data_IF_484738694897
#
_entry.id   IF_484738694897
#
_cell.length_a   1.000
_cell.length_b   1.000
_cell.length_c   1.000
_cell.angle_alpha   90.00
_cell.angle_beta   90.00
_cell.angle_gamma   90.00
#
_symmetry.space_group_name_H-M   'P 1'
#
loop_
_entity.id
_entity.type
_entity.pdbx_description
1 polymer ?
#
# COMPACT_ATOMS: atom_id res chain seq x y z
N UNK A 1 7.05 -8.43 -8.96
CA UNK A 1 5.22 -8.73 -8.84
C UNK A 1 5.15 -7.51 -7.89
N UNK A 2 3.87 -6.91 -7.61
CA UNK A 2 3.32 -5.76 -7.56
C UNK A 2 2.78 -6.33 -6.27
N UNK A 3 2.78 -5.74 -5.29
CA UNK A 3 1.83 -6.14 -4.18
C UNK A 3 0.61 -4.84 -4.00
N UNK A 4 -0.39 -5.45 -3.38
CA UNK A 4 -1.57 -4.58 -2.96
C UNK A 4 -1.87 -4.61 -2.17
N UNK A 5 -2.99 -3.12 -1.55
CA UNK A 5 -3.65 -3.27 -0.37
C UNK A 5 -4.77 -2.19 -0.28
N UNK A 6 -6.15 -2.90 -0.91
CA UNK A 6 -7.36 -2.01 -1.36
C UNK A 6 -8.03 -1.80 0.27
N UNK A 7 -7.97 -0.75 0.39
CA UNK A 7 -9.02 -0.07 1.95
C UNK A 7 -10.26 0.21 0.77
N UNK A 8 -11.20 -0.53 1.18
CA UNK A 8 -12.88 -0.39 0.86
C UNK A 8 -13.37 0.77 1.81
N UNK A 9 -14.04 1.72 1.05
CA UNK A 9 -14.71 2.75 1.93
C UNK A 9 -15.47 2.91 3.36
N UNK A 10 -15.71 1.11 3.35
CA UNK A 10 -16.63 0.52 4.96
C UNK A 10 -15.27 0.21 5.80
N UNK A 11 -14.19 0.58 5.64
CA UNK A 11 -12.95 0.06 6.51
C UNK A 11 -13.18 1.37 7.83
N UNK A 12 -12.09 1.26 8.63
CA UNK A 12 -12.17 2.09 9.87
C UNK A 12 -10.87 2.54 9.39
N UNK A 13 -9.80 2.75 8.60
CA UNK A 13 -9.05 3.41 7.54
C UNK A 13 -9.31 4.06 6.86
N UNK A 14 -10.28 3.97 6.13
CA UNK A 14 -10.79 4.48 4.62
C UNK A 14 -10.36 6.15 4.62
N UNK A 15 -10.87 6.92 5.80
CA UNK A 15 -10.85 8.37 5.96
C UNK A 15 -9.15 9.01 6.27
N UNK A 16 -8.22 7.78 6.82
CA UNK A 16 -6.72 8.25 6.51
C UNK A 16 -6.32 7.74 5.26
N UNK A 17 -6.65 6.68 4.83
CA UNK A 17 -6.18 6.40 3.58
C UNK A 17 -6.46 7.71 2.40
N UNK A 18 -8.04 8.29 2.46
CA UNK A 18 -8.10 9.73 1.66
C UNK A 18 -7.20 10.23 1.91
N UNK A 19 -7.41 10.76 3.29
CA UNK A 19 -6.28 12.10 3.66
C UNK A 19 -4.74 11.86 3.26
N UNK A 20 -4.18 11.23 3.02
CA UNK A 20 -3.31 10.22 2.79
C UNK A 20 -2.86 10.71 0.81
N UNK A 21 -4.01 9.54 0.47
CA UNK A 21 -4.11 10.32 -1.15
C UNK A 21 -4.35 11.93 -1.40
N UNK A 22 -5.41 12.78 -0.69
CA UNK A 22 -5.04 14.19 -0.84
C UNK A 22 -4.29 15.20 -0.92
N UNK A 23 -3.71 14.82 0.55
CA UNK A 23 -2.31 15.27 0.42
C UNK A 23 -1.49 15.43 -0.43
N UNK A 24 -1.21 13.59 -1.01
CA UNK A 24 0.15 13.60 -2.16
C UNK A 24 -0.54 14.67 -3.26
N UNK A 25 -1.86 14.38 -3.84
CA UNK A 25 -2.31 14.71 -4.57
C UNK A 25 -2.17 16.07 -5.46
N UNK A 26 -2.50 17.30 -3.66
CA UNK A 26 -2.07 18.41 -3.78
C UNK A 26 -0.98 19.07 -3.91
N UNK A 27 0.06 18.10 -3.91
CA UNK A 27 1.83 18.64 -3.67
C UNK A 27 2.09 18.43 -5.75
N UNK A 28 1.13 17.57 -6.33
CA UNK A 28 1.85 17.35 -7.82
C UNK A 28 0.97 18.53 -8.27
N UNK A 29 2.00 19.48 -9.05
CA UNK A 29 2.12 20.50 -9.67
C UNK A 29 1.72 19.87 -11.63
N UNK A 30 2.51 19.26 -11.64
CA UNK A 30 2.89 18.69 -12.76
C UNK A 30 1.50 17.50 -13.12
N UNK A 31 0.32 17.12 -13.82
CA UNK A 31 -0.38 16.35 -14.33
C UNK A 31 0.16 15.06 -14.80
N UNK A 32 1.33 15.27 -15.96
CA UNK A 32 2.30 13.69 -15.53
C UNK A 32 2.53 13.25 -15.20
N UNK A 33 3.01 13.59 -13.87
CA UNK A 33 3.54 13.04 -12.75
C UNK A 33 2.23 11.91 -11.83
N UNK A 34 0.85 11.95 -12.44
CA UNK A 34 -0.13 11.13 -12.19
C UNK A 34 -0.62 10.00 -13.39
N UNK A 35 -0.26 8.74 -12.78
CA UNK A 35 -0.56 7.65 -13.30
C UNK A 35 -1.71 7.38 -13.62
N UNK A 36 -1.75 7.00 -15.09
CA UNK A 36 -3.81 7.45 -15.38
C UNK A 36 -4.28 6.32 -14.56
N UNK A 37 -4.09 4.90 -15.27
CA UNK A 37 -4.70 3.64 -14.50
C UNK A 37 -4.29 2.69 -13.80
N UNK A 38 -3.98 1.58 -13.27
CA UNK A 38 -3.43 0.18 -12.85
C UNK A 38 -4.87 -0.58 -12.93
N UNK A 39 -4.14 -1.66 -13.43
CA UNK A 39 -5.52 -3.38 -13.23
C UNK A 39 -4.66 -4.02 -12.11
N UNK A 40 -4.87 -4.32 -10.79
CA UNK A 40 -4.16 -5.22 -10.45
C UNK A 40 -5.34 -5.95 -10.10
N UNK A 41 -5.44 -7.12 -10.63
CA UNK A 41 -6.34 -8.74 -10.40
C UNK A 41 -7.62 -8.50 -10.38
N UNK A 42 -8.38 -7.90 -9.46
CA UNK A 42 -9.95 -7.30 -9.71
C UNK A 42 -9.98 -6.06 -9.00
N UNK A 43 -8.82 -5.57 -8.48
CA UNK A 43 -8.92 -3.83 -8.40
C UNK A 43 -8.08 -3.08 -9.52
N UNK A 44 -8.94 -1.79 -10.05
CA UNK A 44 -8.73 -0.84 -10.93
C UNK A 44 -8.69 0.34 -10.05
N UNK A 45 -7.26 1.01 -10.33
CA UNK A 45 -7.07 2.23 -9.78
C UNK A 45 -6.56 3.17 -10.65
N UNK A 46 -7.17 4.56 -10.02
CA UNK A 46 -7.16 5.40 -11.15
C UNK A 46 -6.32 6.61 -10.48
N UNK A 47 -5.84 7.88 -11.49
CA UNK A 47 -4.95 8.91 -11.27
C UNK A 47 -4.30 8.59 -10.08
N UNK A 48 -3.44 7.65 -9.94
CA UNK A 48 -2.52 6.96 -8.95
C UNK A 48 -1.10 8.00 -8.78
N UNK A 49 -0.89 7.79 -7.17
CA UNK A 49 0.49 9.01 -7.16
C UNK A 49 1.58 8.08 -6.74
N UNK A 50 2.30 8.17 -6.57
CA UNK A 50 3.47 8.04 -6.34
C UNK A 50 4.34 8.59 -5.13
N UNK A 51 4.10 8.02 -4.15
CA UNK A 51 4.96 8.54 -2.89
C UNK A 51 5.97 8.61 -2.85
N UNK A 52 7.02 9.88 -2.41
CA UNK A 52 7.73 10.14 -2.58
C UNK A 52 8.31 10.17 -1.24
N UNK A 53 9.81 10.15 -1.09
CA UNK A 53 10.57 9.72 0.47
C UNK A 53 9.50 10.11 1.50
N UNK A 54 10.06 11.55 1.24
CA UNK A 54 9.49 12.67 2.37
C UNK A 54 8.13 12.33 2.99
N UNK A 55 7.32 11.71 2.19
CA UNK A 55 5.70 11.63 2.81
C UNK A 55 5.56 10.16 2.75
N UNK A 56 6.45 8.88 2.95
CA UNK A 56 6.44 7.93 2.78
C UNK A 56 5.75 7.11 4.44
N UNK A 57 6.18 8.20 5.39
CA UNK A 57 5.82 8.00 6.78
C UNK A 57 4.44 8.21 6.55
N UNK A 58 3.66 8.69 6.36
CA UNK A 58 2.08 9.12 5.99
C UNK A 58 1.72 7.94 5.45
N UNK A 59 2.01 6.88 4.41
CA UNK A 59 1.22 5.65 4.04
C UNK A 59 1.52 5.03 5.07
N UNK A 60 2.82 4.54 5.86
CA UNK A 60 3.43 3.72 6.86
C UNK A 60 2.52 4.21 8.23
N UNK A 61 1.97 5.23 8.70
CA UNK A 61 1.16 5.56 9.84
C UNK A 61 -0.23 5.81 9.27
N UNK A 62 -0.79 5.23 8.27
CA UNK A 62 -1.85 4.30 7.90
C UNK A 62 -2.29 2.35 8.93
N UNK A 63 -0.85 2.26 9.11
CA UNK A 63 -0.77 0.88 9.34
C UNK A 63 -1.98 0.02 8.65
N UNK A 64 -1.72 -0.19 7.58
CA UNK A 64 -2.19 -0.98 6.85
C UNK A 64 -2.52 -2.81 7.59
N UNK A 65 -1.18 -3.14 8.51
CA UNK A 65 -1.88 -4.69 8.86
C UNK A 65 -2.54 -4.64 9.93
N UNK A 66 -3.20 -3.26 10.53
CA UNK A 66 -4.14 -3.57 11.49
C UNK A 66 -5.51 -3.91 11.10
N UNK A 67 -5.93 -4.08 9.58
CA UNK A 67 -6.88 -4.60 8.58
C UNK A 67 -6.74 -5.80 8.00
N UNK A 68 -5.59 -6.94 8.20
CA UNK A 68 -5.21 -7.69 7.70
C UNK A 68 -6.40 -9.04 7.38
N UNK A 69 -7.13 -9.04 9.01
CA UNK A 69 -8.47 -9.65 8.97
C UNK A 69 -9.91 -9.00 9.16
N UNK A 70 -10.08 -7.79 8.31
CA UNK A 70 -11.33 -6.92 8.15
C UNK A 70 -11.75 -7.11 6.75
N UNK A 71 -13.51 -7.18 6.47
CA UNK A 71 -13.86 -8.09 5.47
C UNK A 71 -13.46 -6.53 4.57
N UNK A 72 -13.42 -5.34 4.76
CA UNK A 72 -13.48 -4.04 4.38
C UNK A 72 -12.40 -3.91 3.50
N UNK A 73 -10.57 -4.89 4.06
CA UNK A 73 -9.52 -5.15 3.34
C UNK A 73 -9.18 -6.11 2.45
N UNK A 74 -8.72 -5.80 1.18
CA UNK A 74 -8.14 -7.36 -0.01
C UNK A 74 -6.89 -6.66 0.18
N UNK A 75 -6.43 -7.75 -0.14
CA UNK A 75 -4.96 -7.76 -0.55
C UNK A 75 -4.49 -8.92 -1.02
N UNK A 76 -3.42 -8.94 -1.78
CA UNK A 76 -2.66 -10.33 -2.15
C UNK A 76 -0.92 -10.23 -1.62
N UNK A 77 -0.71 -9.97 -0.36
CA UNK A 77 0.42 -9.85 0.63
C UNK A 77 -0.33 -10.39 1.73
N UNK A 78 0.74 -11.54 2.52
CA UNK A 78 0.73 -12.02 3.73
C UNK A 78 0.74 -11.13 5.02
N UNK A 79 0.50 -11.69 5.89
CA UNK A 79 1.25 -10.54 7.28
C UNK A 79 2.00 -9.90 7.36
N UNK A 80 2.87 -10.86 7.14
CA UNK A 80 4.38 -10.26 6.95
C UNK A 80 4.91 -9.54 6.78
N UNK A 81 4.36 -9.47 4.85
CA UNK A 81 4.62 -8.68 4.33
C UNK A 81 3.99 -7.37 4.31
N UNK A 82 2.84 -7.24 5.15
CA UNK A 82 2.15 -5.94 5.15
C UNK A 82 3.46 -5.58 6.53
N UNK A 83 3.74 -6.21 7.36
CA UNK A 83 4.80 -5.50 8.44
C UNK A 83 6.08 -5.24 8.19
N UNK A 84 6.77 -6.12 6.86
CA UNK A 84 7.76 -4.91 6.24
C UNK A 84 7.77 -4.44 4.95
N UNK A 85 6.33 -3.61 5.63
CA UNK A 85 6.41 -2.46 4.49
C UNK A 85 7.36 -0.87 5.64
N UNK A 86 8.24 -0.94 4.61
CA UNK A 86 9.64 0.47 5.14
C UNK A 86 9.13 1.39 4.44
N UNK A 87 10.26 2.23 4.76
CA UNK A 87 10.52 3.15 4.06
C UNK A 87 11.33 3.67 2.38
N UNK A 88 11.51 1.55 2.76
CA UNK A 88 12.59 1.73 1.39
C UNK A 88 11.61 0.91 0.02
N UNK A 89 10.77 0.45 0.57
CA UNK A 89 9.70 0.38 0.07
C UNK A 89 9.21 1.34 -1.47
N UNK A 90 9.18 0.63 -2.33
CA UNK A 90 8.18 1.98 -2.98
C UNK A 90 6.68 1.68 -3.63
N UNK A 91 6.34 2.93 -3.17
CA UNK A 91 5.05 3.13 -3.13
C UNK A 91 4.21 3.99 -3.82
N UNK A 92 2.83 3.08 -4.53
CA UNK A 92 1.61 4.39 -5.10
C UNK A 92 0.68 4.28 -4.60
N UNK A 93 -0.11 5.24 -4.53
CA UNK A 93 -1.85 5.56 -4.09
C UNK A 93 -2.74 5.59 -5.69
N UNK A 94 -3.41 5.52 -5.09
CA UNK A 94 -4.71 5.64 -6.42
C UNK A 94 -6.15 5.40 -5.96
N UNK A 95 -7.08 6.29 -6.08
CA UNK A 95 -8.28 5.88 -6.43
C UNK A 95 -8.68 5.30 -6.81
N UNK A 96 -9.34 3.90 -6.44
CA UNK A 96 -10.14 2.68 -6.96
C UNK A 96 -11.94 3.21 -6.48
N UNK A 97 -12.88 2.21 -7.64
CA UNK A 97 -14.06 2.26 -7.51
C UNK A 97 -14.86 2.58 -6.23
N UNK A 98 -14.35 1.67 -5.00
CA UNK A 98 -15.13 1.61 -3.97
C UNK A 98 -14.05 1.70 -2.71
N UNK A 99 -12.97 2.42 -2.57
CA UNK A 99 -11.99 2.64 -1.84
C UNK A 99 -10.45 3.41 -2.21
N UNK A 100 -9.66 2.92 -1.14
CA UNK A 100 -8.14 3.47 -1.57
C UNK A 100 -7.43 2.17 -1.86
N UNK A 101 -6.76 2.43 -3.10
CA UNK A 101 -5.59 1.28 -3.40
C UNK A 101 -3.98 1.92 -2.90
N UNK A 102 -3.47 1.03 -2.59
CA UNK A 102 -2.16 1.29 -2.59
C UNK A 102 -1.49 0.12 -2.74
N UNK A 103 -0.21 0.40 -3.39
CA UNK A 103 0.99 -0.91 -4.40
C UNK A 103 1.85 -0.26 -4.09
N UNK A 104 2.47 -1.66 -4.00
CA UNK A 104 3.74 -2.09 -3.45
C UNK A 104 5.23 -2.46 -4.23
N UNK A 105 5.85 -1.98 -4.55
CA UNK A 105 7.19 -3.07 -5.38
C UNK A 105 8.43 -2.63 -4.52
N UNK A 106 9.20 -4.03 -4.47
CA UNK A 106 10.26 -4.03 -3.92
C UNK A 106 10.14 -4.97 -2.28
N UNK A 107 8.65 -5.34 -2.05
CA UNK A 107 8.89 -6.22 -1.16
C UNK A 107 9.23 -7.59 -1.02
N UNK A 108 9.78 -7.81 -0.41
CA UNK A 108 10.40 -9.42 -0.25
C UNK A 108 9.60 -9.98 -0.16
N UNK A 109 9.39 -11.42 -0.81
CA UNK A 109 8.58 -12.63 -1.02
C UNK A 109 8.08 -12.71 0.46
N UNK A 110 8.92 -12.84 1.48
CA UNK A 110 9.06 -13.46 2.47
C UNK A 110 10.23 -13.27 4.18
N UNK A 111 10.30 -13.21 5.21
CA UNK A 111 11.31 -12.84 6.07
C UNK A 111 12.44 -13.71 5.16
N UNK A 112 13.60 -12.93 5.31
CA UNK A 112 14.53 -13.66 4.63
C UNK A 112 15.00 -14.77 6.16
N UNK A 113 15.71 -15.86 5.54
CA UNK A 113 16.05 -17.14 6.90
C UNK A 113 16.63 -15.92 7.92
N UNK A 114 16.43 -16.49 9.02
CA UNK A 114 16.92 -16.05 9.90
C UNK A 114 17.50 -17.27 10.75
N UNK A 115 19.10 -17.42 11.49
CA UNK A 115 19.43 -18.12 12.00
C UNK A 115 20.28 -19.14 11.06
N UNK A 116 21.15 -20.03 11.50
CA UNK A 116 22.10 -21.04 11.02
C UNK A 116 21.33 -21.87 10.18
N UNK A 117 20.42 -22.62 10.02
CA UNK A 117 19.27 -23.45 9.35
C UNK A 117 17.95 -22.96 8.37
N UNK A 118 18.04 -21.37 8.92
CA UNK A 118 17.06 -20.93 7.79
C UNK A 118 15.84 -20.68 8.40
N UNK A 119 15.22 -21.28 9.85
CA UNK A 119 14.06 -21.26 10.19
C UNK A 119 13.98 -21.76 11.68
N UNK A 120 14.69 -21.03 12.37
CA UNK A 120 14.51 -21.21 14.09
C UNK A 120 13.52 -20.84 14.22
N UNK A 121 12.63 -21.70 14.88
CA UNK A 121 11.12 -22.10 15.39
C UNK A 121 11.32 -21.67 16.85
N UNK A 122 12.91 -21.45 17.61
CA UNK A 122 12.86 -22.05 18.85
C UNK A 122 13.10 -20.44 19.68
#
# INVERSE_FOLDING_TARGET
MSHYALVLEQSRKAKAARNVYDHLRAKIKDPKRIIAELQLENALGVEGVRVEPADKYRVLNVRLHDEHLSPFFRTNMNLFQLLMIDEHTEMAVYRAEKGWLFVFEGLAPGPSPFGQNGFDMR
#
